data_IF_075291588443
#
_entry.id   IF_075291588443
#
_cell.length_a   1.000
_cell.length_b   1.000
_cell.length_c   1.000
_cell.angle_alpha   90.00
_cell.angle_beta   90.00
_cell.angle_gamma   90.00
#
_symmetry.space_group_name_H-M   'P 1'
#
loop_
_entity.id
_entity.type
_entity.pdbx_description
1 polymer ?
#
# COMPACT_ATOMS: atom_id res chain seq x y z
N UNK A 1 -2.10 24.03 -7.12
CA UNK A 1 -2.91 23.23 -5.97
C UNK A 1 -2.61 22.00 -6.11
N UNK A 2 -2.08 21.60 -4.54
CA UNK A 2 -2.10 19.70 -4.75
C UNK A 2 -3.32 19.25 -5.15
N UNK A 3 -3.61 17.46 -5.40
CA UNK A 3 -4.63 17.27 -5.29
C UNK A 3 -5.27 17.14 -3.97
N UNK A 4 -6.92 16.80 -3.77
CA UNK A 4 -7.70 17.42 -2.32
C UNK A 4 -7.71 16.14 -2.07
N UNK A 5 -7.28 15.68 -0.58
CA UNK A 5 -7.46 14.36 0.22
C UNK A 5 -8.79 13.63 -0.09
N UNK A 6 -9.68 14.48 -0.42
CA UNK A 6 -11.07 13.79 -0.06
C UNK A 6 -11.30 13.02 -1.49
N UNK A 7 -10.90 13.60 -2.73
CA UNK A 7 -11.07 13.15 -4.13
C UNK A 7 -10.21 11.99 -4.05
N UNK A 8 -8.91 11.64 -3.57
CA UNK A 8 -8.01 10.76 -3.36
C UNK A 8 -8.44 9.39 -2.59
N UNK A 9 -9.31 9.91 -1.56
CA UNK A 9 -9.84 8.84 -0.62
C UNK A 9 -11.31 8.68 -1.93
N UNK A 10 -12.24 9.13 -2.64
CA UNK A 10 -13.15 8.49 -3.78
C UNK A 10 -12.42 7.68 -4.42
N UNK A 11 -11.54 8.20 -4.77
CA UNK A 11 -10.90 7.43 -6.35
C UNK A 11 -10.70 5.81 -5.76
N UNK A 12 -9.82 6.11 -4.77
CA UNK A 12 -9.00 4.55 -4.28
C UNK A 12 -9.76 4.02 -3.12
N UNK A 13 -10.49 4.40 -2.48
CA UNK A 13 -11.10 3.91 -1.15
C UNK A 13 -10.07 3.94 -0.23
N UNK A 14 -9.06 4.74 -0.08
CA UNK A 14 -8.04 4.71 0.75
C UNK A 14 -8.37 5.40 1.90
N UNK A 15 -8.12 5.37 3.43
CA UNK A 15 -8.30 6.25 4.61
C UNK A 15 -7.65 7.57 4.40
N UNK A 16 -8.10 8.21 5.22
CA UNK A 16 -7.83 9.91 4.76
C UNK A 16 -5.94 9.69 5.49
N UNK A 17 -5.50 8.44 6.31
CA UNK A 17 -4.49 8.48 6.94
C UNK A 17 -3.63 7.90 5.72
N UNK A 18 -3.60 6.84 5.04
CA UNK A 18 -3.16 6.35 3.63
C UNK A 18 -2.83 7.70 2.99
N UNK A 19 -3.57 8.50 2.55
CA UNK A 19 -3.85 9.67 1.84
C UNK A 19 -2.97 10.58 2.64
N UNK A 20 -2.77 10.84 3.29
CA UNK A 20 -1.79 12.17 4.25
C UNK A 20 -0.35 11.17 4.04
N UNK A 21 -0.31 9.95 4.33
CA UNK A 21 1.31 9.62 3.78
C UNK A 21 2.00 9.68 2.74
N UNK A 22 1.18 9.67 1.52
CA UNK A 22 0.95 10.02 -0.04
C UNK A 22 1.56 11.15 0.13
N UNK A 23 0.42 11.93 0.40
CA UNK A 23 0.80 13.70 0.23
C UNK A 23 2.07 14.03 0.56
N UNK A 24 2.03 13.27 2.23
CA UNK A 24 3.36 14.12 3.05
C UNK A 24 5.01 13.15 2.17
N UNK A 25 4.85 12.26 1.43
CA UNK A 25 5.76 11.59 0.16
C UNK A 25 6.76 10.31 1.29
N UNK A 26 5.99 9.63 2.42
CA UNK A 26 6.54 9.24 3.27
C UNK A 26 6.87 7.72 2.82
N UNK A 27 5.28 7.75 2.14
CA UNK A 27 5.31 6.42 1.03
C UNK A 27 4.62 6.26 0.47
N UNK A 28 4.61 5.54 -1.45
CA UNK A 28 3.72 5.79 -2.67
C UNK A 28 2.63 5.02 -2.18
N UNK A 29 1.37 4.81 -3.20
CA UNK A 29 0.49 3.78 -2.94
C UNK A 29 1.05 2.94 -3.61
N UNK A 30 1.04 1.52 -2.82
CA UNK A 30 0.69 0.13 -3.74
C UNK A 30 0.70 -0.15 -4.89
N UNK A 31 0.86 -0.95 -5.32
CA UNK A 31 0.38 -1.32 -6.39
C UNK A 31 -1.55 -1.96 -6.83
N UNK A 32 -2.30 -1.54 -5.57
CA UNK A 32 -3.63 -1.89 -5.88
C UNK A 32 -4.31 -0.23 -5.68
N UNK A 33 -3.83 0.18 -5.36
CA UNK A 33 -3.85 2.01 -5.23
C UNK A 33 -3.64 2.61 -6.46
N UNK A 34 -2.80 2.27 -6.46
CA UNK A 34 -1.96 3.20 -8.24
C UNK A 34 -2.37 2.44 -9.23
N UNK A 35 -3.25 1.25 -9.26
CA UNK A 35 -4.21 0.65 -10.04
C UNK A 35 -5.06 1.38 -10.36
N UNK A 36 -5.92 1.22 -9.13
CA UNK A 36 -7.48 2.13 -9.20
C UNK A 36 -7.20 3.56 -9.30
N UNK A 37 -5.98 4.44 -9.09
CA UNK A 37 -5.68 5.60 -9.74
C UNK A 37 -5.97 5.53 -10.95
N UNK A 38 -4.96 4.71 -11.76
CA UNK A 38 -4.46 4.32 -13.34
C UNK A 38 -6.15 4.17 -13.83
N UNK A 39 -7.35 3.59 -13.37
CA UNK A 39 -8.38 3.03 -13.51
C UNK A 39 -9.09 4.29 -12.98
N UNK A 40 -9.15 5.30 -12.57
CA UNK A 40 -10.38 6.19 -11.92
C UNK A 40 -10.08 7.45 -12.32
N UNK A 41 -8.60 7.57 -12.55
CA UNK A 41 -8.30 8.97 -12.62
C UNK A 41 -7.48 9.23 -14.74
N UNK A 42 -8.69 9.62 -15.33
CA UNK A 42 -7.87 9.93 -17.09
C UNK A 42 -6.55 10.76 -16.62
N UNK A 43 -6.28 11.51 -16.22
CA UNK A 43 -4.87 11.96 -16.37
C UNK A 43 -3.12 11.64 -15.73
N UNK A 44 -3.81 10.39 -14.63
CA UNK A 44 -3.04 9.55 -14.34
C UNK A 44 -2.91 7.98 -15.07
N UNK A 45 -4.43 8.24 -16.09
CA UNK A 45 -4.20 7.05 -17.06
C UNK A 45 -3.62 7.48 -18.15
N UNK A 46 -3.13 8.31 -18.20
CA UNK A 46 -2.75 9.37 -19.83
C UNK A 46 -1.40 9.06 -19.47
N UNK A 47 -0.75 9.60 -18.28
CA UNK A 47 0.81 9.50 -18.20
C UNK A 47 1.05 7.96 -18.01
N UNK A 48 0.79 7.30 -17.74
CA UNK A 48 1.24 5.82 -17.23
C UNK A 48 1.35 5.60 -18.41
N UNK A 49 -0.02 5.46 -19.85
CA UNK A 49 0.01 4.95 -21.28
C UNK A 49 1.40 6.08 -21.83
N UNK A 50 1.47 6.69 -21.56
CA UNK A 50 2.52 7.56 -22.19
C UNK A 50 3.83 7.52 -22.00
N UNK A 51 4.24 7.21 -20.82
CA UNK A 51 5.42 6.00 -20.14
C UNK A 51 5.27 5.09 -21.09
N UNK A 52 5.09 4.04 -21.15
CA UNK A 52 4.59 2.64 -21.86
C UNK A 52 4.75 2.91 -23.38
N UNK A 53 4.12 3.77 -24.08
CA UNK A 53 3.99 4.12 -25.46
C UNK A 53 5.44 4.46 -25.88
N UNK A 54 6.17 5.09 -24.87
CA UNK A 54 7.52 6.03 -25.52
C UNK A 54 6.41 7.44 -26.37
N UNK A 55 8.00 8.40 -26.73
CA UNK A 55 7.74 9.04 -27.74
C UNK A 55 7.36 8.43 -29.03
N UNK A 56 7.28 7.95 -29.18
CA UNK A 56 7.07 7.14 -30.74
C UNK A 56 5.99 6.19 -31.25
N UNK A 57 5.06 5.86 -29.78
CA UNK A 57 3.69 5.52 -30.42
C UNK A 57 2.22 6.40 -31.13
N UNK A 58 2.17 5.58 -31.79
CA UNK A 58 0.96 6.34 -32.21
C UNK A 58 -0.03 6.84 -31.55
N UNK A 59 -0.66 8.24 -32.25
CA UNK A 59 -1.57 9.12 -31.69
C UNK A 59 -2.99 7.79 -30.82
N UNK A 60 -3.03 8.01 -29.56
CA UNK A 60 -4.38 7.22 -29.32
C UNK A 60 -5.29 7.88 -30.02
N UNK A 61 -6.33 7.82 -31.03
CA UNK A 61 -7.34 8.23 -31.62
C UNK A 61 -8.64 8.53 -30.54
N UNK A 62 -8.80 8.88 -29.34
CA UNK A 62 -9.85 8.74 -28.76
C UNK A 62 -9.87 10.75 -27.98
N UNK A 63 -11.06 10.72 -28.02
CA UNK A 63 -11.89 12.22 -27.14
C UNK A 63 -11.08 13.22 -26.02
N UNK A 64 -10.40 12.11 -25.14
CA UNK A 64 -9.79 12.14 -24.06
C UNK A 64 -8.37 12.36 -23.57
N UNK A 65 -7.52 12.48 -24.85
CA UNK A 65 -6.33 12.17 -25.07
C UNK A 65 -5.03 13.80 -24.60
N UNK A 66 -5.66 14.60 -25.36
CA UNK A 66 -4.55 15.98 -25.56
C UNK A 66 -4.95 16.82 -24.61
N UNK A 67 -6.22 16.91 -23.67
CA UNK A 67 -5.89 18.05 -22.79
C UNK A 67 -5.74 17.53 -21.41
N UNK A 68 -6.13 16.11 -21.39
CA UNK A 68 -5.54 15.39 -19.85
C UNK A 68 -4.08 15.06 -19.93
N UNK A 69 -3.47 15.01 -21.30
CA UNK A 69 -1.94 14.63 -21.28
C UNK A 69 -1.02 16.18 -21.02
N UNK A 70 -1.41 17.23 -21.99
CA UNK A 70 -1.07 18.47 -21.75
C UNK A 70 -0.90 19.07 -19.67
N UNK A 71 -2.27 18.34 -19.06
CA UNK A 71 -2.47 18.58 -18.10
C UNK A 71 -1.62 17.48 -17.09
N UNK A 72 -1.41 16.65 -17.27
CA UNK A 72 -0.49 15.81 -16.74
C UNK A 72 0.95 16.31 -16.88
N UNK A 73 1.87 16.55 -18.22
CA UNK A 73 2.69 17.05 -18.40
C UNK A 73 3.04 18.32 -17.35
N UNK A 74 2.03 18.97 -17.23
CA UNK A 74 2.06 20.40 -16.71
C UNK A 74 2.71 20.23 -14.92
N UNK A 75 1.52 18.88 -14.40
CA UNK A 75 1.32 18.50 -13.48
C UNK A 75 2.87 18.33 -13.08
N UNK A 76 3.27 17.10 -13.81
CA UNK A 76 4.92 17.01 -13.72
C UNK A 76 5.79 17.94 -13.38
N UNK A 77 5.42 18.95 -14.46
CA UNK A 77 6.75 19.92 -14.24
C UNK A 77 6.52 20.70 -13.20
N UNK A 78 5.32 21.03 -12.63
CA UNK A 78 5.38 21.55 -11.01
C UNK A 78 5.72 20.95 -10.05
N UNK A 79 5.57 19.45 -10.30
CA UNK A 79 5.60 18.52 -9.25
C UNK A 79 8.25 18.63 -9.46
N UNK A 80 8.26 18.40 -10.21
CA UNK A 80 9.84 18.85 -10.70
C UNK A 80 10.31 20.20 -10.08
N UNK A 81 9.76 21.45 -10.36
CA UNK A 81 10.06 22.40 -9.99
C UNK A 81 9.95 22.82 -7.81
N UNK A 82 8.74 22.09 -7.56
CA UNK A 82 8.55 21.87 -6.16
C UNK A 82 9.49 21.18 -5.24
N UNK A 83 10.00 19.83 -6.10
CA UNK A 83 10.83 18.94 -5.71
C UNK A 83 12.79 19.91 -5.86
N UNK A 84 12.81 20.93 -6.11
CA UNK A 84 14.07 21.50 -6.43
C UNK A 84 14.95 21.55 -5.26
N UNK A 85 15.53 20.02 -4.47
CA UNK A 85 16.69 20.39 -4.07
C UNK A 85 17.11 18.95 -3.95
N UNK A 86 18.11 18.99 -4.97
CA UNK A 86 19.04 17.74 -5.42
C UNK A 86 19.32 16.84 -4.04
N UNK A 87 19.46 15.65 -3.88
CA UNK A 87 19.62 14.96 -2.85
C UNK A 87 21.30 13.67 -3.86
N UNK A 88 22.19 14.86 -4.27
CA UNK A 88 23.63 14.48 -4.79
C UNK A 88 24.25 14.93 -3.47
N UNK A 89 24.75 14.49 -2.65
CA UNK A 89 25.78 13.88 -1.65
C UNK A 89 26.50 13.08 -0.84
N UNK A 90 27.31 12.48 -1.00
CA UNK A 90 27.78 11.30 -0.43
C UNK A 90 27.49 10.52 0.32
N UNK A 91 27.81 8.97 -0.36
CA UNK A 91 27.44 7.82 0.25
C UNK A 91 29.19 7.90 0.49
N UNK A 92 29.74 6.91 1.01
CA UNK A 92 30.97 6.27 1.64
C UNK A 92 30.33 5.14 1.96
N UNK A 93 30.98 4.28 1.26
CA UNK A 93 30.66 2.28 1.31
C UNK A 93 31.03 2.42 2.68
N UNK A 94 30.54 0.90 2.83
CA UNK A 94 30.90 -0.21 3.78
C UNK A 94 30.09 -0.63 5.52
N UNK A 95 29.47 -1.43 5.53
CA UNK A 95 29.10 -2.97 4.94
C UNK A 95 27.91 -3.24 5.33
N UNK A 96 27.15 -4.00 5.05
CA UNK A 96 26.47 -5.22 5.17
C UNK A 96 25.03 -5.04 6.53
N UNK A 97 24.36 -4.53 6.33
CA UNK A 97 23.29 -4.23 7.45
C UNK A 97 21.57 -5.15 6.31
N UNK A 98 21.44 -6.44 6.91
CA UNK A 98 20.02 -6.83 6.65
C UNK A 98 19.02 -5.79 6.21
N UNK A 99 18.09 -6.06 5.25
CA UNK A 99 16.80 -5.14 4.84
C UNK A 99 16.17 -5.00 6.13
N UNK A 100 16.15 -4.43 7.04
CA UNK A 100 15.23 -3.70 7.76
C UNK A 100 13.68 -4.02 6.65
N UNK A 101 12.74 -4.75 6.13
CA UNK A 101 11.51 -4.72 5.50
C UNK A 101 10.71 -4.21 6.40
N UNK A 102 10.71 -3.46 6.82
CA UNK A 102 9.11 -2.99 7.78
C UNK A 102 8.24 -2.13 7.06
N UNK A 103 7.68 -3.06 5.56
CA UNK A 103 6.21 -2.82 5.64
C UNK A 103 5.58 -2.24 6.73
N UNK A 104 5.23 -0.98 6.67
CA UNK A 104 4.41 -0.40 8.24
C UNK A 104 3.35 -0.67 6.81
N UNK A 105 2.32 -2.07 7.12
CA UNK A 105 1.26 -1.76 6.97
C UNK A 105 0.20 -1.57 8.00
N UNK A 106 -0.12 -0.27 7.97
CA UNK A 106 -0.84 0.07 9.66
C UNK A 106 -2.21 -0.14 8.44
N UNK A 107 -3.52 -1.21 8.31
CA UNK A 107 -4.30 -1.36 7.50
C UNK A 107 -5.50 -0.59 8.53
N UNK A 108 -5.82 -0.20 6.82
CA UNK A 108 -7.28 0.69 7.42
C UNK A 108 -8.03 -0.40 7.62
N UNK A 109 -9.39 0.21 8.37
CA UNK A 109 -10.05 -0.87 9.63
C UNK A 109 -11.18 -1.44 8.73
N UNK A 110 -11.14 -1.38 7.75
CA UNK A 110 -12.26 -1.67 6.51
C UNK A 110 -12.29 -2.99 5.72
N UNK A 111 -11.11 -3.37 5.64
CA UNK A 111 -10.85 -4.64 4.76
C UNK A 111 -9.54 -5.22 4.69
N UNK A 112 -9.47 -6.60 5.02
CA UNK A 112 -8.80 -7.35 5.99
C UNK A 112 -7.81 -8.18 5.09
N UNK A 113 -6.20 -7.78 5.11
CA UNK A 113 -5.17 -7.76 4.15
C UNK A 113 -5.13 -9.37 3.84
N UNK A 114 -4.82 -9.69 3.06
CA UNK A 114 -4.16 -11.48 2.39
C UNK A 114 -3.41 -12.47 3.84
N UNK A 115 -3.01 -11.46 3.96
CA UNK A 115 -2.12 -12.13 5.71
C UNK A 115 -3.15 -12.76 6.45
N UNK A 116 -3.64 -11.58 7.04
CA UNK A 116 -5.10 -11.80 8.07
C UNK A 116 -5.61 -12.85 7.55
N UNK A 117 -6.35 -13.11 6.38
CA UNK A 117 -7.18 -13.56 5.55
C UNK A 117 -6.24 -15.20 5.49
N UNK A 118 -5.70 -15.43 5.24
CA UNK A 118 -4.66 -16.68 5.12
C UNK A 118 -4.88 -17.29 6.55
N UNK A 119 -4.21 -16.21 7.38
CA UNK A 119 -4.47 -16.31 8.99
C UNK A 119 -5.37 -17.23 9.67
N UNK A 120 -7.11 -16.83 9.30
CA UNK A 120 -8.16 -16.42 9.70
C UNK A 120 -8.05 -18.37 8.88
N UNK A 121 -7.87 -18.81 8.05
CA UNK A 121 -8.22 -20.08 7.32
C UNK A 121 -7.59 -21.05 8.11
N UNK A 122 -6.20 -20.26 8.11
CA UNK A 122 -4.80 -21.22 9.22
C UNK A 122 -5.18 -21.58 10.59
N UNK A 123 -6.07 -20.90 11.08
CA UNK A 123 -7.06 -21.31 12.49
C UNK A 123 -8.19 -21.79 12.62
N UNK A 124 -8.82 -21.70 11.48
CA UNK A 124 -9.73 -22.71 11.14
C UNK A 124 -9.38 -24.23 10.60
N UNK A 125 -8.52 -24.04 10.17
CA UNK A 125 -7.86 -25.68 9.48
C UNK A 125 -7.07 -26.44 11.06
N UNK A 126 -6.81 -25.45 12.31
CA UNK A 126 -5.90 -25.67 13.16
C UNK A 126 -5.14 -25.01 14.36
N UNK A 127 -3.91 -25.37 14.98
CA UNK A 127 -3.10 -24.42 15.38
C UNK A 127 -2.69 -23.69 15.21
N UNK A 128 -2.53 -22.29 14.77
CA UNK A 128 -1.74 -21.33 14.36
C UNK A 128 -1.21 -20.40 14.95
N UNK A 129 0.55 -19.59 14.56
CA UNK A 129 0.68 -18.37 15.57
C UNK A 129 1.58 -17.74 14.60
N UNK A 130 1.90 -16.54 15.60
CA UNK A 130 2.36 -15.47 14.73
C UNK A 130 4.08 -15.94 13.78
N UNK A 131 4.47 -17.47 14.31
CA UNK A 131 5.63 -17.67 13.44
C UNK A 131 5.41 -17.98 11.82
N UNK A 132 3.88 -18.75 11.97
CA UNK A 132 3.51 -19.20 10.56
C UNK A 132 3.75 -18.11 10.11
N UNK A 133 2.75 -16.99 10.27
CA UNK A 133 2.78 -15.51 9.44
C UNK A 133 4.72 -15.12 8.92
N UNK A 134 5.26 -15.23 10.05
CA UNK A 134 6.78 -14.85 9.83
C UNK A 134 7.06 -15.63 8.97
N UNK A 135 7.16 -16.87 8.55
CA UNK A 135 7.69 -18.18 7.59
C UNK A 135 7.35 -17.94 6.39
N UNK A 136 5.85 -17.70 6.46
CA UNK A 136 5.24 -17.84 5.24
C UNK A 136 5.01 -16.51 4.54
N UNK A 137 4.85 -15.51 4.81
CA UNK A 137 5.38 -14.00 4.76
C UNK A 137 6.59 -13.54 4.41
N UNK A 138 7.58 -14.11 5.09
CA UNK A 138 8.78 -13.04 5.69
C UNK A 138 8.73 -12.10 6.14
N UNK A 139 7.91 -11.05 6.79
CA UNK A 139 7.62 -11.00 7.76
C UNK A 139 7.93 -10.37 9.11
N UNK A 140 8.56 -9.28 9.44
CA UNK A 140 8.59 -9.34 11.13
C UNK A 140 7.63 -10.16 12.05
N UNK A 141 8.35 -9.94 13.09
CA UNK A 141 7.78 -11.21 13.98
C UNK A 141 6.39 -9.82 15.03
N UNK A 142 7.03 -8.62 15.19
CA UNK A 142 6.33 -7.79 15.26
C UNK A 142 5.22 -7.32 13.86
N UNK A 143 5.33 -7.37 13.01
CA UNK A 143 4.06 -7.07 11.95
C UNK A 143 3.02 -8.62 11.98
N UNK A 144 3.63 -9.63 12.32
CA UNK A 144 2.98 -10.94 12.62
C UNK A 144 1.90 -10.71 13.80
N UNK A 145 2.68 -10.30 14.76
CA UNK A 145 1.83 -9.97 16.12
C UNK A 145 0.39 -8.72 15.76
N UNK A 146 0.50 -7.44 15.06
CA UNK A 146 -0.07 -6.91 14.84
C UNK A 146 -1.22 -7.03 13.76
N UNK A 147 -0.86 -8.01 12.96
CA UNK A 147 -2.06 -8.73 11.62
C UNK A 147 -2.99 -9.70 12.98
N UNK A 148 -2.36 -10.36 13.96
CA UNK A 148 -3.13 -11.10 14.54
C UNK A 148 -3.88 -10.28 15.51
N UNK A 149 -3.40 -8.63 16.16
CA UNK A 149 -4.00 -8.18 16.77
C UNK A 149 -4.99 -7.20 16.26
N UNK A 150 -4.92 -7.07 15.56
CA UNK A 150 -6.02 -6.40 14.47
C UNK A 150 -7.12 -7.51 14.18
N UNK A 151 -6.84 -8.80 14.08
CA UNK A 151 -8.08 -9.54 13.72
C UNK A 151 -8.52 -9.63 15.31
N UNK A 152 -8.28 -9.82 16.58
CA UNK A 152 -8.69 -9.77 17.68
C UNK A 152 -9.49 -8.76 17.95
N UNK A 153 -9.38 -7.33 17.57
CA UNK A 153 -10.09 -6.62 17.95
C UNK A 153 -11.33 -6.18 16.89
N UNK A 154 -11.12 -6.75 15.79
CA UNK A 154 -12.37 -7.21 15.04
C UNK A 154 -13.22 -7.70 15.42
N UNK A 155 -12.89 -8.89 16.72
CA UNK A 155 -13.98 -9.83 17.03
C UNK A 155 -14.22 -11.04 16.20
N UNK A 156 -12.59 -11.37 15.18
CA UNK A 156 -12.82 -12.51 14.10
C UNK A 156 -12.12 -13.78 15.00
N UNK A 157 -11.07 -13.38 15.49
CA UNK A 157 -10.24 -14.75 16.45
C UNK A 157 -10.72 -14.32 17.90
N UNK A 158 -10.34 -15.34 18.70
CA UNK A 158 -10.14 -15.53 20.26
C UNK A 158 -9.09 -16.44 20.90
N UNK A 159 -8.18 -15.82 21.88
CA UNK A 159 -6.94 -16.97 22.25
C UNK A 159 -7.79 -17.70 22.99
N UNK A 160 -7.94 -18.81 23.06
CA UNK A 160 -8.58 -19.83 24.17
C UNK A 160 -7.18 -20.38 24.91
N UNK A 161 -7.04 -21.03 26.25
CA UNK A 161 -6.19 -21.41 26.96
C UNK A 161 -5.25 -20.62 27.42
N UNK A 162 -4.52 -21.29 28.11
CA UNK A 162 -2.99 -20.78 29.04
C UNK A 162 -2.52 -20.35 28.14
N UNK A 163 -1.27 -18.80 28.47
CA UNK A 163 -0.68 -18.56 27.91
C UNK A 163 0.64 -19.40 27.32
N UNK A 164 0.79 -20.58 27.59
CA UNK A 164 1.99 -21.50 27.23
C UNK A 164 1.02 -22.68 26.31
N UNK A 165 -0.35 -23.30 26.36
CA UNK A 165 -0.64 -24.56 25.93
C UNK A 165 -1.93 -24.13 25.11
N UNK A 166 -2.44 -22.49 25.00
CA UNK A 166 -3.71 -22.53 24.71
C UNK A 166 -3.28 -22.10 22.67
N UNK A 167 -4.38 -21.43 22.18
CA UNK A 167 -4.33 -21.51 20.84
C UNK A 167 -5.32 -20.50 19.79
N UNK A 168 -5.56 -19.62 18.88
CA UNK A 168 -6.39 -18.81 18.98
C UNK A 168 -7.14 -19.90 18.20
N UNK A 169 -8.51 -19.40 18.51
CA UNK A 169 -9.81 -19.84 17.31
C UNK A 169 -10.78 -18.77 16.79
N UNK A 170 -11.60 -18.89 15.92
CA UNK A 170 -12.11 -18.04 15.04
C UNK A 170 -13.34 -17.88 16.61
N UNK A 171 -13.48 -16.65 16.53
CA UNK A 171 -14.69 -16.32 17.22
C UNK A 171 -16.30 -16.69 16.51
N UNK A 172 -17.17 -17.12 17.15
CA UNK A 172 -18.30 -17.60 16.54
C UNK A 172 -19.18 -15.86 16.91
N UNK A 173 -19.38 -15.39 16.12
CA UNK A 173 -21.00 -14.68 16.43
C UNK A 173 -22.08 -15.42 16.10
#
# INVERSE_FOLDING_TARGET
>A
MGPDPKQLMRQTDASERTVKHWLSGQHGPDSVYFLRLVVSSPVIRAFVLGLIDGPAAIPLTGPVDRISLVRAREAYAAGEAAGGRSATGGRKNVPERVPERDPINVPDRAELNERQHWFLDRVAAGRSDARDIVAMWAVSLKTARRDIAALKVAGLICYVGSRRKGRYRRSSK
#
